data_IF_689390794880
#
_entry.id   IF_689390794880
#
_cell.length_a   1.000
_cell.length_b   1.000
_cell.length_c   1.000
_cell.angle_alpha   90.00
_cell.angle_beta   90.00
_cell.angle_gamma   90.00
#
_symmetry.space_group_name_H-M   'P 1'
#
loop_
_entity.id
_entity.type
_entity.pdbx_description
1 polymer ?
#
# COMPACT_ATOMS: atom_id res chain seq x y z
N UNK A 1 -5.82 -4.89 -4.01
CA UNK A 1 -5.24 -3.45 -5.11
C UNK A 1 -4.50 -2.26 -4.43
N UNK A 2 -3.31 -2.86 -5.11
CA UNK A 2 -2.30 -2.32 -4.59
C UNK A 2 -1.72 -1.75 -5.08
N UNK A 3 -0.74 -0.10 -5.39
CA UNK A 3 -0.28 1.04 -5.79
C UNK A 3 1.06 0.28 -5.91
N UNK A 4 1.56 -0.65 -5.18
CA UNK A 4 2.85 -1.04 -5.27
C UNK A 4 3.30 -2.82 -4.63
N UNK A 5 4.02 -3.27 -5.59
CA UNK A 5 3.80 -4.81 -5.59
C UNK A 5 4.90 -5.20 -6.23
N UNK A 6 5.84 -6.13 -5.67
CA UNK A 6 6.93 -6.42 -6.57
C UNK A 6 7.04 -6.58 -8.09
N UNK A 7 8.07 -6.57 -9.00
CA UNK A 7 9.67 -6.26 -8.26
C UNK A 7 10.14 -4.93 -7.79
N UNK A 8 9.28 -4.29 -7.61
CA UNK A 8 9.39 -3.03 -7.05
C UNK A 8 9.12 -3.31 -5.35
N UNK A 9 10.21 -3.95 -4.76
CA UNK A 9 9.97 -3.69 -2.92
C UNK A 9 9.96 -2.39 -2.53
N UNK A 10 9.05 -2.18 -2.06
CA UNK A 10 9.03 -1.04 -1.16
C UNK A 10 8.47 -1.27 0.34
N UNK A 11 7.79 -0.91 1.75
CA UNK A 11 7.10 -1.09 2.38
C UNK A 11 5.65 -1.62 2.48
N UNK A 12 4.97 -0.67 1.70
CA UNK A 12 3.48 -1.36 0.94
C UNK A 12 3.87 -2.88 0.48
N UNK A 13 4.42 -2.80 -0.77
CA UNK A 13 4.85 -3.83 -1.75
C UNK A 13 4.78 -4.94 -1.00
N UNK A 14 6.11 -5.18 -0.16
CA UNK A 14 6.33 -6.29 0.71
C UNK A 14 5.36 -6.71 1.92
N UNK A 15 4.21 -6.19 2.50
CA UNK A 15 3.24 -6.32 2.73
C UNK A 15 2.11 -7.31 2.29
N UNK A 16 1.89 -6.52 0.80
CA UNK A 16 0.82 -7.19 -0.28
C UNK A 16 1.55 -8.46 -0.64
N UNK A 17 2.73 -8.39 -0.77
CA UNK A 17 3.56 -10.09 -1.22
C UNK A 17 3.09 -11.04 -0.62
N UNK A 18 3.28 -10.81 0.97
CA UNK A 18 3.39 -11.86 1.88
C UNK A 18 2.17 -11.69 2.03
N UNK A 19 1.24 -11.12 2.33
CA UNK A 19 -0.26 -10.99 2.70
C UNK A 19 -0.89 -12.27 1.56
N UNK A 20 -0.36 -11.87 0.25
CA UNK A 20 -1.32 -12.82 -1.06
C UNK A 20 -1.15 -14.01 -0.91
N UNK A 21 0.42 -14.13 -0.46
CA UNK A 21 0.73 -15.58 -0.56
C UNK A 21 0.03 -16.58 0.42
N UNK A 22 -0.07 -16.23 1.91
CA UNK A 22 -0.60 -16.43 3.25
C UNK A 22 -2.18 -16.09 2.81
N UNK A 23 -2.82 -15.58 2.01
CA UNK A 23 -4.03 -15.42 2.11
C UNK A 23 -4.25 -16.86 1.07
N UNK A 24 -4.02 -16.85 0.38
CA UNK A 24 -3.51 -18.13 -0.75
C UNK A 24 -3.72 -19.26 -0.30
N UNK A 25 -2.92 -19.61 0.76
CA UNK A 25 -2.13 -20.82 1.31
C UNK A 25 -3.43 -21.36 2.33
N UNK A 26 -4.43 -19.92 3.03
CA UNK A 26 -5.50 -20.50 3.49
C UNK A 26 -6.78 -20.78 2.68
N UNK A 27 -6.71 -21.31 1.60
CA UNK A 27 -7.34 -21.80 0.17
C UNK A 27 -8.57 -20.61 -0.77
N UNK A 28 -7.79 -18.91 -0.31
CA UNK A 28 -8.53 -17.91 -0.85
C UNK A 28 -7.71 -17.92 -2.48
N UNK A 29 -8.64 -17.93 -3.45
CA UNK A 29 -8.40 -17.33 -4.89
C UNK A 29 -8.34 -15.95 -4.81
N UNK A 30 -6.59 -15.54 -5.31
CA UNK A 30 -6.21 -14.20 -4.72
C UNK A 30 -6.02 -13.51 -5.94
N UNK A 31 -6.53 -12.00 -6.30
CA UNK A 31 -5.94 -11.50 -7.50
C UNK A 31 -5.41 -10.14 -6.99
N UNK A 32 -4.10 -9.90 -7.23
CA UNK A 32 -3.51 -8.58 -7.25
C UNK A 32 -3.98 -8.19 -8.45
N UNK A 33 -4.62 -6.44 -8.27
CA UNK A 33 -4.54 -5.77 -9.41
C UNK A 33 -3.45 -4.60 -8.94
N UNK A 34 -2.31 -4.56 -9.50
CA UNK A 34 -1.08 -3.72 -9.72
C UNK A 34 -0.76 -2.54 -10.83
N UNK A 35 0.32 -1.74 -10.28
CA UNK A 35 0.59 -1.46 -11.37
C UNK A 35 1.52 -1.31 -12.23
N UNK A 36 1.94 -1.46 -13.65
CA UNK A 36 2.91 -2.40 -14.74
C UNK A 36 4.18 -1.97 -14.44
N UNK A 37 5.10 -2.89 -14.71
CA UNK A 37 6.25 -2.64 -14.96
C UNK A 37 7.10 -3.05 -16.08
N UNK A 38 8.28 -2.96 -16.10
CA UNK A 38 9.33 -3.26 -17.52
C UNK A 38 9.49 -5.08 -17.18
N UNK A 39 9.51 -5.15 -15.63
CA UNK A 39 10.18 -6.24 -15.40
C UNK A 39 8.57 -7.06 -14.41
N UNK A 40 8.41 -8.65 -15.14
CA UNK A 40 7.08 -9.01 -14.65
C UNK A 40 7.34 -9.31 -13.02
N UNK A 41 6.06 -9.09 -12.09
CA UNK A 41 5.80 -9.54 -10.94
C UNK A 41 6.43 -11.27 -10.82
N UNK A 42 6.83 -11.65 -9.14
CA UNK A 42 7.33 -12.78 -9.55
C UNK A 42 6.04 -13.60 -9.48
N UNK A 43 6.50 -14.64 -9.93
CA UNK A 43 4.87 -16.23 -9.55
C UNK A 43 4.93 -16.15 -8.62
N UNK A 44 3.93 -16.22 -7.64
CA UNK A 44 3.67 -16.86 -6.61
C UNK A 44 2.38 -18.26 -6.44
N UNK A 45 2.35 -18.66 -5.78
CA UNK A 45 1.84 -20.25 -5.92
C UNK A 45 -0.08 -19.08 -5.23
N UNK A 46 -0.73 -20.13 -5.90
CA UNK A 46 -2.45 -19.38 -5.67
C UNK A 46 -2.66 -18.42 -5.90
N UNK A 47 -1.72 -17.36 -6.54
CA UNK A 47 -1.95 -15.89 -6.61
C UNK A 47 -2.00 -15.52 -7.90
N UNK A 48 -2.47 -14.56 -8.93
CA UNK A 48 -2.85 -14.31 -9.77
C UNK A 48 -2.95 -12.65 -10.22
N UNK A 49 -1.75 -12.15 -11.08
CA UNK A 49 -1.75 -10.90 -10.76
C UNK A 49 -1.98 -10.36 -12.25
N UNK A 50 -2.21 -8.81 -12.17
CA UNK A 50 -3.15 -8.44 -13.49
C UNK A 50 -2.67 -6.67 -13.05
N UNK A 51 -1.75 -7.07 -14.02
CA UNK A 51 -1.28 -5.25 -14.38
C UNK A 51 -1.50 -4.26 -15.03
N UNK A 52 -1.44 -3.02 -14.72
CA UNK A 52 -2.25 -2.55 -15.03
C UNK A 52 -1.72 -0.27 -15.53
N UNK A 53 -1.90 -0.23 -16.65
CA UNK A 53 -1.12 1.30 -16.79
C UNK A 53 -1.49 2.29 -15.82
N UNK A 54 -0.13 3.16 -15.88
CA UNK A 54 -0.21 4.20 -14.84
C UNK A 54 -0.06 5.44 -15.16
N UNK A 55 0.64 6.76 -15.14
CA UNK A 55 1.19 7.94 -15.30
C UNK A 55 2.11 8.08 -14.52
N UNK A 56 3.45 7.94 -15.08
CA UNK A 56 4.77 8.22 -14.06
C UNK A 56 5.12 9.61 -13.79
N UNK A 57 4.32 10.14 -12.70
CA UNK A 57 4.15 11.55 -12.39
C UNK A 57 4.25 11.54 -10.95
N UNK A 58 4.83 12.29 -10.30
CA UNK A 58 4.42 11.94 -8.43
C UNK A 58 3.47 12.77 -8.40
N UNK A 59 3.22 11.60 -7.23
CA UNK A 59 1.38 11.76 -7.19
C UNK A 59 0.14 11.60 -7.47
N UNK A 60 0.75 11.92 -9.24
CA UNK A 60 -0.87 11.62 -10.45
C UNK A 60 -0.88 10.34 -10.58
N UNK A 61 0.33 9.40 -10.23
CA UNK A 61 0.67 7.88 -10.42
C UNK A 61 -0.63 7.17 -9.54
N UNK A 62 -0.77 7.71 -8.42
CA UNK A 62 -2.29 6.87 -7.83
C UNK A 62 -3.41 7.42 -8.05
N UNK A 63 -3.84 7.90 -8.49
CA UNK A 63 -4.72 8.61 -9.13
C UNK A 63 -5.37 7.54 -10.67
N UNK A 64 -4.14 7.76 -11.62
CA UNK A 64 -4.29 7.08 -12.68
C UNK A 64 -4.69 5.92 -12.65
N UNK A 65 -3.57 5.40 -11.86
CA UNK A 65 -3.77 3.54 -11.35
C UNK A 65 -5.21 3.34 -10.76
N UNK A 66 -5.83 4.10 -9.82
CA UNK A 66 -6.64 3.72 -9.40
C UNK A 66 -8.03 3.87 -10.33
N UNK A 67 -7.79 4.32 -11.22
CA UNK A 67 -8.68 5.00 -12.81
C UNK A 67 -8.56 3.20 -13.33
N UNK A 68 -7.64 2.78 -13.53
CA UNK A 68 -7.27 1.90 -14.31
C UNK A 68 -8.06 0.54 -13.65
N UNK A 69 -7.05 0.28 -12.21
CA UNK A 69 -7.77 -0.55 -11.58
C UNK A 69 -8.61 -0.65 -11.19
N UNK A 70 -9.95 0.11 -11.57
CA UNK A 70 -10.85 0.16 -11.13
C UNK A 70 -11.50 -0.45 -12.70
N UNK A 71 -11.32 0.06 -13.60
CA UNK A 71 -11.55 -1.02 -15.23
C UNK A 71 -11.29 -2.53 -14.70
N UNK A 72 -9.71 -2.51 -14.44
CA UNK A 72 -9.15 -4.16 -14.28
C UNK A 72 -10.55 -4.93 -13.48
N UNK A 73 -10.91 -4.52 -11.97
CA UNK A 73 -11.59 -4.93 -10.95
C UNK A 73 -13.29 -5.13 -11.91
N UNK A 74 -13.83 -4.41 -12.34
CA UNK A 74 -14.67 -4.45 -13.34
C UNK A 74 -14.71 -5.87 -14.17
N UNK A 75 -13.63 -5.48 -14.76
CA UNK A 75 -13.76 -6.84 -15.87
C UNK A 75 -13.62 -8.19 -15.33
N UNK A 76 -12.75 -8.17 -13.77
CA UNK A 76 -12.52 -9.48 -13.55
C UNK A 76 -13.77 -9.49 -12.68
N UNK A 77 -14.56 -9.23 -12.24
CA UNK A 77 -15.89 -9.61 -11.54
C UNK A 77 -16.56 -9.67 -12.64
N UNK A 78 -17.09 -9.17 -13.61
CA UNK A 78 -17.66 -9.88 -14.93
C UNK A 78 -17.54 -11.43 -15.32
N UNK A 79 -16.02 -11.76 -15.29
CA UNK A 79 -16.10 -13.20 -15.56
C UNK A 79 -15.88 -14.14 -14.33
N UNK A 80 -15.62 -13.65 -13.30
CA UNK A 80 -15.96 -14.31 -11.41
C UNK A 80 -16.41 -13.39 -10.63
N UNK A 81 -16.90 -13.83 -9.72
CA UNK A 81 -17.31 -13.60 -8.83
C UNK A 81 -16.67 -12.98 -7.99
N UNK A 82 -16.00 -11.32 -7.33
CA UNK A 82 -15.37 -11.06 -6.13
C UNK A 82 -16.19 -11.04 -5.19
N UNK A 83 -15.07 -11.92 -3.85
CA UNK A 83 -16.59 -11.64 -2.46
C UNK A 83 -15.71 -10.18 -1.55
N UNK A 84 -14.38 -10.16 -1.73
CA UNK A 84 -14.03 -8.94 -1.02
C UNK A 84 -13.12 -8.16 -2.08
N UNK A 85 -12.87 -6.58 -1.48
CA UNK A 85 -12.11 -6.04 -2.24
C UNK A 85 -11.19 -5.30 -1.10
N UNK A 86 -9.66 -6.30 -1.02
CA UNK A 86 -8.95 -5.32 -0.29
C UNK A 86 -8.16 -4.05 -1.20
N UNK A 87 -7.84 -3.01 -0.42
CA UNK A 87 -7.83 -1.58 -0.85
C UNK A 87 -6.27 -1.34 -0.08
N UNK A 88 -5.23 -1.74 -0.08
CA UNK A 88 -4.01 -0.94 0.22
C UNK A 88 -3.64 0.92 -0.23
N UNK A 89 -3.93 1.82 0.75
CA UNK A 89 -3.80 3.08 1.13
C UNK A 89 -2.46 3.35 1.52
N UNK A 90 -1.57 4.71 1.43
CA UNK A 90 -2.60 5.58 0.33
C UNK A 90 -2.28 5.73 -1.13
N UNK A 91 -1.39 4.11 -2.02
CA UNK A 91 -0.98 4.52 -3.09
C UNK A 91 -2.14 4.53 -4.39
N UNK A 92 -3.20 3.98 -3.94
CA UNK A 92 -4.57 3.55 -4.84
C UNK A 92 -5.72 5.10 -4.20
N UNK A 93 -5.57 6.19 -5.13
CA UNK A 93 -5.99 7.51 -4.84
C UNK A 93 -7.53 7.30 -5.62
N UNK A 94 -8.61 6.07 -5.25
CA UNK A 94 -9.89 6.17 -5.55
C UNK A 94 -11.14 7.41 -5.08
N UNK A 95 -11.85 7.57 -5.85
CA UNK A 95 -13.01 9.08 -5.22
C UNK A 95 -13.88 8.28 -4.59
N UNK A 96 -14.79 9.21 -3.71
CA UNK A 96 -15.84 8.76 -3.28
C UNK A 96 -16.97 8.10 -3.51
N UNK A 97 -17.03 8.57 -5.06
CA UNK A 97 -17.93 7.79 -5.54
C UNK A 97 -17.61 6.74 -6.41
N UNK A 98 -16.49 6.28 -6.61
CA UNK A 98 -15.46 4.86 -7.14
C UNK A 98 -15.70 3.89 -5.81
N UNK A 99 -15.40 4.42 -4.46
CA UNK A 99 -15.36 3.44 -3.42
C UNK A 99 -16.92 2.84 -3.01
N UNK A 100 -18.11 3.73 -3.15
CA UNK A 100 -19.53 3.54 -3.15
C UNK A 100 -19.85 2.68 -4.42
N UNK A 101 -19.44 3.08 -5.45
CA UNK A 101 -19.67 2.14 -6.81
C UNK A 101 -19.07 0.43 -6.20
N UNK A 102 -17.69 -0.05 -5.75
CA UNK A 102 -17.33 -0.93 -5.63
C UNK A 102 -17.74 -1.41 -4.05
N UNK A 103 -18.11 -0.87 -3.48
CA UNK A 103 -19.47 -1.59 -2.22
C UNK A 103 -20.47 -1.78 -2.63
N UNK A 104 -21.05 -0.98 -3.56
CA UNK A 104 -22.13 -1.50 -3.48
C UNK A 104 -22.82 -2.22 -4.96
N UNK A 105 -21.30 -2.51 -5.76
CA UNK A 105 -21.60 -3.28 -6.87
C UNK A 105 -21.19 -4.40 -7.36
N UNK A 106 -19.93 -4.44 -6.37
CA UNK A 106 -18.59 -5.25 -6.59
C UNK A 106 -18.87 -6.33 -5.49
N UNK A 107 -18.57 -5.81 -3.89
CA UNK A 107 -18.00 -6.11 -3.24
C UNK A 107 -17.70 -5.52 -2.18
N UNK A 108 -17.74 -5.73 -0.60
CA UNK A 108 -17.26 -5.38 0.92
C UNK A 108 -15.74 -5.33 0.60
N UNK A 109 -15.34 -3.59 0.75
CA UNK A 109 -14.13 -3.07 0.55
C UNK A 109 -13.44 -2.70 2.46
N UNK A 110 -12.60 -3.59 2.38
CA UNK A 110 -11.18 -3.67 3.34
C UNK A 110 -10.41 -2.40 2.96
N UNK A 111 -10.07 -1.06 3.77
CA UNK A 111 -9.04 -0.71 3.33
C UNK A 111 -8.15 -0.94 4.60
N UNK A 112 -6.77 -1.43 3.90
CA UNK A 112 -5.55 -0.77 4.64
C UNK A 112 -4.45 0.17 4.96
N UNK A 113 -4.15 0.78 6.17
CA UNK A 113 -4.14 2.22 6.38
C UNK A 113 -3.01 1.88 6.42
N UNK A 114 -1.23 2.60 5.58
CA UNK A 114 0.00 2.32 5.94
C UNK A 114 0.89 3.42 6.23
N UNK A 115 -0.35 4.57 6.06
CA UNK A 115 0.67 5.74 5.95
C UNK A 115 -0.53 6.90 5.80
N UNK A 116 -0.43 8.11 6.04
CA UNK A 116 -0.60 8.82 5.76
C UNK A 116 0.08 10.04 4.10
N UNK A 117 -0.96 10.78 3.43
CA UNK A 117 -0.32 11.68 3.08
C UNK A 117 -0.07 13.06 3.79
N UNK A 118 -0.93 12.95 4.74
CA UNK A 118 -0.64 14.22 5.86
C UNK A 118 0.61 14.22 6.61
N UNK A 119 0.45 13.09 6.98
CA UNK A 119 1.71 12.68 7.65
C UNK A 119 2.71 12.59 7.04
N UNK A 120 3.15 12.20 5.94
CA UNK A 120 4.02 11.85 4.71
C UNK A 120 4.41 13.94 4.69
N UNK A 121 3.48 14.90 4.65
CA UNK A 121 3.98 15.76 4.49
C UNK A 121 4.65 16.83 5.27
N UNK A 122 4.01 16.12 6.92
CA UNK A 122 4.45 16.47 8.03
C UNK A 122 5.77 16.92 7.97
N UNK A 123 6.31 14.61 7.79
CA UNK A 123 7.86 14.15 8.00
C UNK A 123 8.67 15.12 6.96
N UNK A 124 8.15 15.41 5.66
CA UNK A 124 9.50 15.64 5.18
C UNK A 124 9.22 17.81 5.04
N UNK A 125 8.28 18.33 6.06
CA UNK A 125 8.36 19.36 6.64
C UNK A 125 9.32 19.61 7.26
N UNK A 126 9.70 18.42 8.22
CA UNK A 126 10.12 18.44 9.59
C UNK A 126 11.62 18.01 9.22
N UNK A 127 11.41 17.21 8.45
CA UNK A 127 13.04 17.24 7.45
C UNK A 127 13.58 18.13 7.11
N UNK A 128 13.18 18.53 6.86
CA UNK A 128 13.63 20.26 5.63
C UNK A 128 14.25 21.56 6.65
N UNK A 129 13.21 21.37 7.46
CA UNK A 129 13.40 22.22 8.88
C UNK A 129 14.90 21.99 9.82
N UNK A 130 14.96 20.67 9.83
CA UNK A 130 16.19 19.88 10.97
C UNK A 130 17.19 19.98 10.01
N UNK A 131 17.62 20.23 8.38
CA UNK A 131 18.33 20.43 7.37
C UNK A 131 18.89 18.74 7.11
N UNK A 132 18.13 18.10 7.44
CA UNK A 132 17.92 16.61 7.26
C UNK A 132 17.77 16.16 5.34
N UNK A 133 16.90 16.90 4.77
CA UNK A 133 16.36 16.75 3.71
C UNK A 133 16.39 18.40 2.87
N UNK A 134 16.34 18.65 1.71
CA UNK A 134 16.60 19.68 0.98
C UNK A 134 15.57 19.06 -0.39
N UNK A 135 14.13 19.96 0.36
CA UNK A 135 12.73 19.23 -0.27
C UNK A 135 13.04 19.85 -1.41
N UNK A 136 13.09 20.94 -2.00
CA UNK A 136 12.56 21.50 -3.37
C UNK A 136 14.15 20.59 -4.31
N UNK A 137 15.14 19.61 -3.75
CA UNK A 137 16.07 18.63 -4.48
C UNK A 137 15.48 17.64 -5.27
N UNK A 138 14.12 17.38 -4.52
CA UNK A 138 13.25 16.13 -4.43
C UNK A 138 12.20 16.20 -5.00
N UNK A 139 11.80 15.90 -6.71
CA UNK A 139 10.50 16.11 -7.17
C UNK A 139 9.37 15.30 -6.50
N UNK A 140 9.65 14.24 -5.81
CA UNK A 140 8.06 13.49 -4.94
C UNK A 140 7.69 13.85 -3.63
N UNK A 141 9.07 15.01 -2.67
CA UNK A 141 9.07 15.63 -1.56
C UNK A 141 8.30 16.78 -1.96
N UNK A 142 8.72 17.54 -3.37
CA UNK A 142 8.06 18.72 -3.47
C UNK A 142 7.08 18.19 -3.98
N UNK A 143 6.75 17.05 -4.59
CA UNK A 143 5.27 16.84 -5.19
C UNK A 143 4.20 16.65 -4.23
N UNK A 144 4.56 15.52 -3.33
CA UNK A 144 4.21 15.67 -1.85
C UNK A 144 3.66 16.91 -0.21
N UNK A 145 4.67 17.63 -0.50
CA UNK A 145 4.33 19.00 0.33
C UNK A 145 3.38 19.70 -0.42
N UNK A 146 3.30 19.91 -2.06
CA UNK A 146 2.19 21.01 -2.33
C UNK A 146 0.89 19.97 -2.68
N UNK A 147 0.80 18.83 -2.80
CA UNK A 147 -0.22 18.42 -3.18
C UNK A 147 -1.17 17.30 -2.32
N UNK A 148 -0.28 16.88 -1.22
CA UNK A 148 -0.54 16.07 -0.64
C UNK A 148 -2.64 16.44 0.17
N UNK A 149 -2.34 17.58 0.56
CA UNK A 149 -3.76 17.99 0.78
C UNK A 149 -4.84 18.07 -0.59
N UNK A 150 -4.70 17.39 -1.58
CA UNK A 150 -5.65 17.31 -2.65
C UNK A 150 -5.83 15.89 -2.33
N UNK A 151 -4.65 14.86 -2.19
CA UNK A 151 -4.36 13.50 -2.36
C UNK A 151 -4.90 13.07 -0.95
N UNK A 152 -5.05 13.61 0.41
CA UNK A 152 -5.35 12.82 1.47
C UNK A 152 -7.21 12.61 1.50
N UNK A 153 -7.59 13.50 0.90
CA UNK A 153 -9.59 13.45 0.59
C UNK A 153 -9.83 12.37 0.01
N UNK A 154 -9.03 11.32 -1.21
CA UNK A 154 -9.12 9.98 -1.62
C UNK A 154 -8.50 8.79 -0.55
N UNK A 155 -7.83 9.43 0.39
CA UNK A 155 -8.03 8.43 1.90
C UNK A 155 -9.02 8.27 2.80
N UNK A 156 -9.65 9.73 2.91
CA UNK A 156 -10.78 9.91 3.81
C UNK A 156 -11.74 9.34 3.34
N UNK A 157 -11.80 9.10 1.89
CA UNK A 157 -12.92 8.51 0.88
C UNK A 157 -12.67 6.73 1.46
N UNK A 158 -11.51 6.27 1.30
CA UNK A 158 -11.47 5.11 1.83
C UNK A 158 -12.11 5.06 3.03
N UNK A 159 -11.37 6.10 3.83
CA UNK A 159 -11.80 5.78 5.16
C UNK A 159 -13.33 5.47 5.76
N UNK A 160 -14.45 6.45 5.06
CA UNK A 160 -15.60 6.77 5.13
C UNK A 160 -16.09 5.65 4.44
N UNK A 161 -15.50 5.10 3.21
CA UNK A 161 -16.73 4.18 2.33
C UNK A 161 -16.39 2.93 2.38
N UNK A 162 -15.23 2.64 3.21
CA UNK A 162 -15.03 0.82 2.78
C UNK A 162 -15.82 0.45 4.02
N UNK A 163 -16.38 -0.85 4.33
CA UNK A 163 -16.95 -1.70 5.07
C UNK A 163 -15.93 -1.48 6.48
N UNK A 164 -14.98 -1.97 6.54
CA UNK A 164 -13.50 -1.91 7.41
C UNK A 164 -12.45 -1.24 7.27
N UNK A 165 -11.97 -1.06 8.05
CA UNK A 165 -10.29 -0.46 7.73
C UNK A 165 -9.56 -1.35 8.74
N UNK A 166 -8.49 -1.59 7.99
CA UNK A 166 -6.75 -1.92 9.02
C UNK A 166 -5.99 -0.99 9.48
N UNK A 167 -5.77 -1.06 10.46
CA UNK A 167 -4.69 -0.35 10.69
C UNK A 167 -3.44 -0.99 11.26
N UNK A 168 -1.96 -0.87 10.47
CA UNK A 168 -1.33 -1.50 11.03
C UNK A 168 -0.20 -1.67 12.49
N UNK A 169 -0.48 -0.72 13.10
CA UNK A 169 -0.50 0.18 14.47
C UNK A 169 -1.57 0.65 15.13
N UNK A 170 -1.90 0.86 16.66
CA UNK A 170 -2.53 2.01 17.09
C UNK A 170 -1.65 3.67 16.67
N UNK A 171 -0.67 3.88 16.70
CA UNK A 171 -0.16 4.87 16.23
C UNK A 171 -1.02 5.36 15.06
N UNK A 172 -1.02 4.34 13.66
CA UNK A 172 -1.33 4.65 12.35
C UNK A 172 -2.83 4.70 12.32
N UNK A 173 -3.92 4.16 13.36
CA UNK A 173 -5.33 4.69 13.90
C UNK A 173 -4.85 5.77 14.17
N UNK A 174 -4.32 6.46 15.26
CA UNK A 174 -4.33 7.49 16.01
C UNK A 174 -4.12 8.29 14.97
N UNK A 175 -2.99 8.44 14.08
CA UNK A 175 -2.49 9.46 13.23
C UNK A 175 -4.19 9.41 12.47
N UNK A 176 -4.64 8.41 11.46
CA UNK A 176 -6.05 9.23 10.64
C UNK A 176 -6.87 9.27 11.16
N UNK A 177 -7.13 9.42 12.99
CA UNK A 177 -8.46 9.62 13.81
C UNK A 177 -8.27 11.07 13.59
N UNK A 178 -6.55 11.75 13.78
CA UNK A 178 -6.36 12.83 14.01
C UNK A 178 -6.59 13.51 12.45
N UNK A 179 -5.74 13.34 11.75
CA UNK A 179 -5.63 14.38 10.63
C UNK A 179 -7.39 14.11 9.66
N UNK A 180 -7.94 13.17 10.00
CA UNK A 180 -9.62 13.32 9.19
C UNK A 180 -10.76 13.52 9.59
N UNK A 181 -10.41 13.27 10.99
CA UNK A 181 -11.82 13.52 11.82
C UNK A 181 -12.69 12.71 11.56
N UNK A 182 -12.87 11.42 11.06
CA UNK A 182 -13.93 10.79 10.91
C UNK A 182 -15.27 10.86 11.48
N UNK A 183 -16.13 11.27 11.39
CA UNK A 183 -17.37 11.48 12.16
C UNK A 183 -18.26 10.22 12.19
N UNK A 184 -18.70 9.67 13.60
CA UNK A 184 -19.53 8.67 13.45
C UNK A 184 -18.33 7.66 13.92
N UNK A 185 -18.75 6.49 13.54
CA UNK A 185 -18.11 4.95 14.00
C UNK A 185 -17.18 4.59 12.53
N UNK A 186 -15.63 5.03 13.09
CA UNK A 186 -14.81 4.95 11.94
C UNK A 186 -14.38 3.02 12.59
N UNK A 187 -15.13 2.20 11.72
CA UNK A 187 -15.05 0.71 11.86
C UNK A 187 -13.57 0.62 11.26
N UNK A 188 -12.50 0.50 12.01
CA UNK A 188 -11.45 0.11 11.94
C UNK A 188 -10.86 -0.81 13.19
N UNK A 189 -10.25 -1.81 12.86
CA UNK A 189 -9.59 -2.93 13.53
C UNK A 189 -7.79 -2.11 13.48
N UNK A 190 -7.01 -2.51 14.52
CA UNK A 190 -5.87 -2.69 14.64
C UNK A 190 -5.22 -4.60 14.10
N UNK A 191 -4.43 -4.62 13.31
CA UNK A 191 -3.43 -5.19 13.01
C UNK A 191 -2.49 -5.61 12.75
N UNK A 192 -1.64 -5.43 14.10
CA UNK A 192 -0.17 -5.60 13.67
C UNK A 192 0.43 -6.82 12.58
N UNK A 193 1.60 -6.40 12.06
CA UNK A 193 2.25 -6.79 11.04
C UNK A 193 2.90 -7.93 11.68
N UNK A 194 2.95 -9.07 11.59
CA UNK A 194 3.73 -10.30 11.65
C UNK A 194 4.55 -10.34 10.97
N UNK A 195 5.95 -11.04 11.55
CA UNK A 195 7.41 -11.51 10.69
C UNK A 195 7.14 -12.66 10.72
N UNK A 196 7.97 -13.58 9.80
CA UNK A 196 8.54 -14.41 9.43
C UNK A 196 9.49 -15.15 10.12
N UNK A 197 9.30 -16.00 11.31
CA UNK A 197 9.69 -16.35 12.22
C UNK A 197 10.76 -17.64 11.94
N UNK A 198 10.73 -17.89 10.41
CA UNK A 198 11.22 -18.60 10.14
C UNK A 198 12.80 -17.96 9.19
N UNK A 199 12.35 -17.01 8.87
CA UNK A 199 13.74 -15.45 8.52
C UNK A 199 14.41 -15.01 9.68
N UNK A 200 12.95 -14.60 10.42
CA UNK A 200 13.69 -14.03 11.78
C UNK A 200 13.31 -14.71 13.01
N UNK A 201 14.23 -15.35 13.18
CA UNK A 201 14.61 -16.24 13.97
C UNK A 201 16.20 -15.97 14.74
N UNK A 202 16.52 -16.10 16.20
CA UNK A 202 17.10 -16.21 16.52
C UNK A 202 18.81 -16.92 16.01
N UNK A 203 20.29 -16.65 15.96
CA UNK A 203 20.92 -17.50 15.25
C UNK A 203 20.83 -19.03 16.35
N UNK A 204 20.80 -20.31 15.43
CA UNK A 204 20.94 -21.42 15.93
C UNK A 204 22.39 -21.38 16.52
N UNK A 205 22.56 -22.14 17.42
CA UNK A 205 24.06 -22.42 17.14
C UNK A 205 25.02 -23.36 16.45
N UNK A 206 24.49 -23.83 15.41
CA UNK A 206 25.14 -24.57 14.49
C UNK A 206 25.00 -23.31 12.96
N UNK A 207 24.58 -22.41 13.15
CA UNK A 207 24.56 -21.26 12.24
C UNK A 207 26.25 -20.67 12.26
N UNK A 208 26.67 -21.35 11.38
CA UNK A 208 28.11 -20.92 11.29
C UNK A 208 28.07 -19.04 11.37
N UNK A 209 28.96 -18.51 11.48
CA UNK A 209 29.17 -17.16 11.78
C UNK A 209 29.42 -16.44 10.26
N UNK A 210 28.30 -16.09 9.67
CA UNK A 210 28.36 -15.37 8.57
C UNK A 210 29.21 -14.27 8.62
N UNK A 211 30.57 -14.58 8.77
CA UNK A 211 31.30 -12.94 9.42
C UNK A 211 31.03 -12.27 8.55
N UNK A 212 30.08 -10.99 9.69
CA UNK A 212 29.67 -9.85 8.98
C UNK A 212 30.79 -9.12 8.22
N UNK A 213 31.02 -9.19 6.69
CA UNK A 213 32.15 -7.85 6.28
C UNK A 213 31.39 -6.54 6.16
N UNK A 214 31.97 -5.59 6.68
CA UNK A 214 30.94 -4.06 6.44
C UNK A 214 31.86 -3.45 5.20
N UNK A 215 32.72 -4.29 4.75
CA UNK A 215 32.98 -3.75 3.11
C UNK A 215 32.06 -3.91 2.37
N UNK A 216 31.28 -5.13 2.37
CA UNK A 216 29.70 -5.23 1.44
C UNK A 216 28.87 -4.68 1.14
N UNK A 217 28.64 -3.66 2.55
CA UNK A 217 27.75 -2.71 2.32
C UNK A 217 28.29 -1.22 1.20
N UNK A 218 29.33 -1.95 1.17
CA UNK A 218 30.10 -0.26 -0.14
C UNK A 218 29.32 -0.74 -1.48
N UNK A 219 29.02 -2.02 -1.84
CA UNK A 219 28.28 -2.11 -3.21
C UNK A 219 26.65 -2.42 -3.36
N UNK A 220 26.47 -0.72 -3.05
CA UNK A 220 24.89 -0.62 -3.04
C UNK A 220 24.39 -0.90 -4.87
N UNK A 221 23.35 -1.16 -5.54
CA UNK A 221 23.42 -1.55 -6.50
C UNK A 221 23.15 -0.42 -7.26
N UNK A 222 24.07 -0.56 -8.60
CA UNK A 222 24.31 0.56 -9.38
C UNK A 222 22.62 0.82 -10.20
#
# INVERSE_FOLDING_TARGET
IAGEYPPRWGGIGSVVFHLAGHLAACGNKVTIITRSHKVKPPEQSGVSVIEVPWIKLPMAFTRSYAKNALKALKNLHRREKVDVVHIHLPLASFSRKQFRFIEQNIAPVCSSLHGSWLGEKQGVIRASKANESATWRNPNDLAIRLTAKYYSKFEKAGILESSISVANSQSTLSEFKNWYHPDGDFNCDVVLWGCDHKVFRPPNQDDEEEQYDPNQLKKGPR
#
